data_IF_523488340357
#
_entry.id   IF_523488340357
#
_cell.length_a   1.000
_cell.length_b   1.000
_cell.length_c   1.000
_cell.angle_alpha   90.00
_cell.angle_beta   90.00
_cell.angle_gamma   90.00
#
_symmetry.space_group_name_H-M   'P 1'
#
loop_
_entity.id
_entity.type
_entity.pdbx_description
1 polymer ?
#
# COMPACT_ATOMS: atom_id res chain seq x y z
N UNK A 1 -31.03 -30.66 -7.23
CA UNK A 1 -31.37 -29.37 -5.72
C UNK A 1 -32.72 -29.04 -5.93
N UNK A 2 -33.18 -29.24 -3.79
CA UNK A 2 -34.23 -28.47 -3.57
C UNK A 2 -34.04 -26.90 -3.19
N UNK A 3 -35.08 -26.32 -3.27
CA UNK A 3 -34.50 -24.88 -2.85
C UNK A 3 -36.07 -24.30 -2.12
N UNK A 4 -36.31 -23.67 -1.25
CA UNK A 4 -37.31 -23.08 -0.50
C UNK A 4 -37.37 -21.57 -1.16
N UNK A 5 -38.80 -21.56 -0.91
CA UNK A 5 -39.25 -20.09 -1.57
C UNK A 5 -39.20 -19.38 -0.33
N UNK A 6 -38.60 -18.93 0.70
CA UNK A 6 -38.04 -18.53 1.55
C UNK A 6 -36.35 -18.49 1.89
N UNK A 7 -35.59 -19.39 0.52
CA UNK A 7 -33.94 -18.90 0.40
C UNK A 7 -33.74 -17.37 0.35
N UNK A 8 -33.05 -17.32 0.49
CA UNK A 8 -32.46 -15.75 0.48
C UNK A 8 -32.14 -15.07 -1.07
N UNK A 9 -31.79 -16.00 -1.54
CA UNK A 9 -31.87 -16.36 -2.82
C UNK A 9 -33.41 -15.19 -3.72
N UNK A 10 -33.92 -16.29 -3.24
CA UNK A 10 -35.90 -15.95 -3.53
C UNK A 10 -36.44 -14.56 -3.23
N UNK A 11 -36.16 -14.67 -1.97
CA UNK A 11 -36.29 -13.49 -0.96
C UNK A 11 -36.18 -11.90 -1.76
N UNK A 12 -34.52 -12.11 -2.28
CA UNK A 12 -33.68 -10.67 -2.53
C UNK A 12 -34.31 -10.98 -4.32
N UNK A 13 -34.64 -11.66 -4.96
CA UNK A 13 -34.57 -11.82 -6.52
C UNK A 13 -36.26 -11.88 -6.72
N UNK A 14 -36.84 -12.51 -5.79
CA UNK A 14 -38.46 -13.29 -6.02
C UNK A 14 -39.18 -11.45 -5.98
N UNK A 15 -39.61 -11.37 -6.90
CA UNK A 15 -40.72 -10.37 -7.05
C UNK A 15 -42.33 -10.49 -5.95
N UNK A 16 -42.54 -9.61 -5.61
CA UNK A 16 -43.94 -9.83 -4.47
C UNK A 16 -44.88 -10.00 -5.57
N UNK A 17 -44.87 -9.91 -7.02
CA UNK A 17 -45.63 -10.75 -7.44
C UNK A 17 -45.58 -11.78 -7.89
N UNK A 18 -44.50 -12.53 -7.34
CA UNK A 18 -44.21 -14.08 -7.47
C UNK A 18 -45.25 -14.64 -6.81
N UNK A 19 -45.44 -14.53 -4.86
CA UNK A 19 -46.06 -14.60 -4.07
C UNK A 19 -47.62 -14.51 -4.19
N UNK A 20 -47.60 -13.31 -4.98
CA UNK A 20 -49.37 -13.45 -5.27
C UNK A 20 -50.17 -14.04 -6.25
N UNK A 21 -48.97 -15.04 -7.27
CA UNK A 21 -49.04 -15.81 -8.24
C UNK A 21 -48.94 -17.19 -7.78
N UNK A 22 -48.10 -17.42 -6.90
CA UNK A 22 -48.31 -18.52 -5.58
C UNK A 22 -49.00 -19.12 -5.02
N UNK A 23 -50.06 -18.08 -4.12
CA UNK A 23 -51.02 -18.16 -4.00
C UNK A 23 -52.40 -17.95 -4.53
N UNK A 24 -52.29 -17.75 -6.02
CA UNK A 24 -53.07 -17.67 -7.04
C UNK A 24 -53.20 -19.29 -7.69
N UNK A 25 -52.16 -20.10 -7.98
CA UNK A 25 -51.86 -21.13 -7.66
C UNK A 25 -52.47 -22.34 -7.15
N UNK A 26 -52.55 -21.84 -5.89
CA UNK A 26 -53.45 -22.51 -5.18
C UNK A 26 -52.54 -23.81 -4.34
N UNK A 27 -51.13 -23.48 -4.59
CA UNK A 27 -50.09 -24.58 -3.19
C UNK A 27 -50.51 -24.40 -2.01
N UNK A 28 -50.46 -25.62 -1.83
CA UNK A 28 -50.84 -26.01 0.32
C UNK A 28 -49.01 -26.00 0.38
N UNK A 29 -49.00 -25.99 1.60
CA UNK A 29 -47.86 -25.33 2.67
C UNK A 29 -47.24 -27.11 2.55
N UNK A 30 -45.53 -27.17 2.28
CA UNK A 30 -45.15 -28.51 2.14
C UNK A 30 -44.98 -29.27 0.40
N UNK A 31 -45.87 -28.57 -0.18
CA UNK A 31 -46.15 -29.28 -1.79
C UNK A 31 -44.67 -28.93 -2.70
N UNK A 32 -44.29 -29.55 -3.23
CA UNK A 32 -43.18 -28.97 -3.99
C UNK A 32 -43.92 -29.00 -5.53
N UNK A 33 -43.10 -27.46 -5.73
CA UNK A 33 -43.24 -26.78 -7.17
C UNK A 33 -42.55 -27.34 -8.22
N UNK A 34 -42.54 -28.34 -9.05
CA UNK A 34 -42.27 -28.36 -10.17
C UNK A 34 -42.99 -27.45 -11.80
N UNK A 35 -42.57 -26.28 -11.81
CA UNK A 35 -43.38 -25.41 -13.21
C UNK A 35 -42.35 -25.05 -13.68
N UNK A 36 -41.91 -24.95 -15.11
CA UNK A 36 -41.35 -23.88 -15.70
C UNK A 36 -41.18 -22.85 -15.66
N UNK A 37 -41.96 -21.79 -15.04
CA UNK A 37 -41.75 -20.65 -14.77
C UNK A 37 -41.25 -20.41 -13.37
N UNK A 38 -41.37 -21.18 -12.72
CA UNK A 38 -40.37 -21.00 -11.58
C UNK A 38 -38.99 -21.46 -11.54
N UNK A 39 -38.74 -22.55 -12.18
CA UNK A 39 -37.03 -23.04 -12.96
C UNK A 39 -36.67 -21.60 -13.46
N UNK A 40 -36.64 -20.85 -14.90
CA UNK A 40 -36.89 -20.17 -15.56
C UNK A 40 -36.55 -18.79 -14.35
N UNK A 41 -37.74 -18.65 -13.44
CA UNK A 41 -37.19 -17.36 -12.57
C UNK A 41 -35.94 -17.86 -11.23
N UNK A 42 -35.43 -18.72 -11.45
CA UNK A 42 -34.82 -19.77 -10.15
C UNK A 42 -33.37 -18.92 -11.22
N UNK A 43 -33.74 -19.53 -12.68
CA UNK A 43 -32.30 -19.45 -13.24
C UNK A 43 -32.00 -18.45 -13.37
N UNK A 44 -32.82 -17.22 -13.95
CA UNK A 44 -32.64 -15.50 -13.77
C UNK A 44 -31.71 -15.07 -12.68
N UNK A 45 -32.71 -15.45 -11.42
CA UNK A 45 -32.19 -14.95 -10.18
C UNK A 45 -30.59 -15.18 -9.99
N UNK A 46 -30.46 -16.44 -9.86
CA UNK A 46 -29.11 -17.04 -10.00
C UNK A 46 -28.46 -16.26 -10.66
N UNK A 47 -28.57 -16.23 -12.39
CA UNK A 47 -27.35 -15.80 -13.00
C UNK A 47 -27.22 -14.00 -12.28
N UNK A 48 -28.27 -13.28 -12.11
CA UNK A 48 -28.01 -11.87 -11.26
C UNK A 48 -27.00 -12.06 -10.10
N UNK A 49 -27.36 -13.04 -9.06
CA UNK A 49 -26.49 -13.44 -8.01
C UNK A 49 -25.21 -13.51 -8.74
N UNK A 50 -24.63 -14.77 -9.61
CA UNK A 50 -23.42 -14.43 -10.09
C UNK A 50 -23.05 -13.49 -11.01
N UNK A 51 -24.09 -12.75 -11.33
CA UNK A 51 -23.30 -11.85 -12.39
C UNK A 51 -23.14 -10.33 -11.40
N UNK A 52 -23.25 -9.96 -10.13
CA UNK A 52 -22.90 -9.21 -9.12
C UNK A 52 -22.03 -9.69 -8.14
N UNK A 53 -21.67 -10.99 -7.97
CA UNK A 53 -20.59 -11.50 -7.34
C UNK A 53 -19.43 -11.42 -8.48
N UNK A 54 -19.53 -11.60 -9.39
CA UNK A 54 -18.77 -11.71 -10.20
C UNK A 54 -17.92 -10.32 -10.73
N UNK A 55 -18.72 -8.90 -10.77
CA UNK A 55 -17.99 -7.73 -10.36
C UNK A 55 -17.47 -7.08 -8.97
N UNK A 56 -18.52 -7.37 -8.25
CA UNK A 56 -17.42 -7.67 -6.91
C UNK A 56 -16.24 -8.37 -7.21
N UNK A 57 -15.68 -9.45 -7.11
CA UNK A 57 -14.87 -9.98 -7.41
C UNK A 57 -14.13 -9.01 -8.44
N UNK A 58 -14.59 -8.82 -9.44
CA UNK A 58 -13.34 -8.03 -10.74
C UNK A 58 -12.98 -6.81 -9.89
N UNK A 59 -13.92 -5.93 -8.90
CA UNK A 59 -13.49 -5.15 -8.66
C UNK A 59 -12.70 -5.49 -7.35
N UNK A 60 -12.17 -6.12 -6.96
CA UNK A 60 -11.45 -6.75 -5.44
C UNK A 60 -10.22 -6.61 -6.40
N UNK A 61 -9.96 -7.83 -7.05
CA UNK A 61 -8.91 -8.27 -8.05
C UNK A 61 -8.46 -6.78 -8.68
N UNK A 62 -9.13 -5.77 -8.84
CA UNK A 62 -8.51 -4.05 -9.75
C UNK A 62 -7.75 -3.68 -8.22
N UNK A 63 -7.93 -3.70 -6.86
CA UNK A 63 -7.90 -3.16 -5.97
C UNK A 63 -5.77 -3.78 -5.71
N UNK A 64 -6.29 -5.12 -5.45
CA UNK A 64 -5.29 -6.24 -4.92
C UNK A 64 -3.75 -6.20 -6.16
N UNK A 65 -4.43 -6.06 -7.07
CA UNK A 65 -3.33 -5.87 -8.41
C UNK A 65 -2.54 -4.87 -8.31
N UNK A 66 -3.21 -3.54 -7.37
CA UNK A 66 -1.55 -2.21 -7.06
C UNK A 66 -1.43 -2.83 -5.78
N UNK A 67 -1.51 -3.54 -4.41
CA UNK A 67 -0.64 -4.14 -3.64
C UNK A 67 0.05 -5.51 -4.16
N UNK A 68 -0.28 -5.81 -5.28
CA UNK A 68 0.61 -6.65 -5.51
C UNK A 68 1.81 -6.24 -6.74
N UNK A 69 1.69 -5.76 -7.37
CA UNK A 69 2.38 -4.82 -7.91
C UNK A 69 3.51 -4.16 -7.14
N UNK A 70 3.21 -3.73 -6.12
CA UNK A 70 4.16 -3.46 -5.11
C UNK A 70 4.77 -4.43 -4.20
N UNK A 71 4.53 -5.52 -4.26
CA UNK A 71 4.82 -6.37 -3.50
C UNK A 71 6.23 -7.01 -4.11
N UNK A 72 6.10 -7.34 -5.80
CA UNK A 72 7.24 -7.75 -6.28
C UNK A 72 8.12 -6.98 -6.70
N UNK A 73 7.65 -5.72 -7.03
CA UNK A 73 8.85 -4.67 -6.09
C UNK A 73 9.82 -4.54 -4.99
N UNK A 74 9.29 -4.87 -3.75
CA UNK A 74 9.36 -4.99 -2.33
C UNK A 74 10.01 -6.50 -2.58
N UNK A 75 9.70 -7.17 -2.65
CA UNK A 75 10.37 -8.57 -2.60
C UNK A 75 11.39 -8.85 -3.19
N UNK A 76 11.55 -8.21 -4.60
CA UNK A 76 12.96 -7.99 -5.33
C UNK A 76 13.74 -7.09 -4.83
N UNK A 77 13.76 -6.07 -4.43
CA UNK A 77 14.70 -5.31 -3.21
C UNK A 77 15.16 -6.36 -2.51
N UNK A 78 13.93 -6.69 -1.47
CA UNK A 78 14.59 -7.56 -0.34
C UNK A 78 15.41 -8.60 -0.70
N UNK A 79 14.83 -9.57 -1.70
CA UNK A 79 15.92 -10.24 -2.00
C UNK A 79 17.17 -9.76 -2.81
N UNK A 80 17.45 -8.87 -3.65
CA UNK A 80 18.60 -8.14 -4.18
C UNK A 80 19.75 -7.68 -2.48
N UNK A 81 18.45 -7.02 -1.65
CA UNK A 81 19.63 -7.08 -0.81
C UNK A 81 19.98 -7.96 0.56
N UNK A 82 19.39 -9.17 0.72
CA UNK A 82 19.92 -10.86 1.05
C UNK A 82 20.75 -10.77 0.22
N UNK A 83 20.67 -11.24 -1.16
CA UNK A 83 21.87 -11.96 -1.86
C UNK A 83 23.13 -10.90 -2.12
N UNK A 84 22.91 -9.19 -1.45
CA UNK A 84 23.87 -8.43 -2.06
C UNK A 84 25.63 -9.40 -1.31
N UNK A 85 26.73 -9.59 -1.53
CA UNK A 85 27.99 -9.44 -1.30
C UNK A 85 28.35 -7.78 -1.20
N UNK A 86 28.18 -6.54 -1.80
CA UNK A 86 28.16 -5.43 -1.12
C UNK A 86 27.44 -4.59 -0.70
N UNK A 87 26.47 -5.04 0.26
CA UNK A 87 25.33 -4.41 0.50
C UNK A 87 25.70 -2.57 1.10
N UNK A 88 27.62 -2.62 1.06
CA UNK A 88 27.51 -0.71 1.17
C UNK A 88 27.33 0.22 -0.21
N UNK A 89 27.97 -0.38 -1.04
CA UNK A 89 26.98 -0.13 -2.64
C UNK A 89 25.69 -0.13 -2.78
N UNK A 90 24.63 -1.29 -2.26
CA UNK A 90 24.08 -0.90 -2.51
C UNK A 90 23.03 -0.23 -1.65
N UNK A 91 23.53 -0.17 -0.23
CA UNK A 91 22.96 1.19 0.45
C UNK A 91 23.19 2.64 -0.21
N UNK A 92 24.42 2.72 -0.65
CA UNK A 92 24.68 3.93 -0.81
C UNK A 92 23.83 4.60 -2.26
N UNK A 93 23.21 3.29 -3.49
CA UNK A 93 22.01 3.95 -4.07
C UNK A 93 21.27 4.47 -3.81
N UNK A 94 20.47 3.94 -2.24
CA UNK A 94 19.30 4.49 -1.73
C UNK A 94 19.76 5.96 -1.30
N UNK A 95 21.19 6.04 -0.37
CA UNK A 95 21.50 7.37 0.10
C UNK A 95 21.66 8.43 -0.93
N UNK A 96 22.27 8.28 -2.16
CA UNK A 96 22.03 9.26 -3.12
C UNK A 96 20.24 9.47 -3.56
N UNK A 97 19.42 8.88 -3.52
CA UNK A 97 18.13 9.37 -3.42
C UNK A 97 17.34 9.96 -2.23
N UNK A 98 17.95 9.66 -1.33
CA UNK A 98 17.50 10.55 0.08
C UNK A 98 18.40 11.77 -0.40
N UNK A 99 19.65 11.99 -0.60
CA UNK A 99 19.95 13.24 -0.73
C UNK A 99 19.46 13.84 -1.94
N UNK A 100 18.82 13.54 -2.67
CA UNK A 100 17.84 14.10 -3.84
C UNK A 100 16.86 14.84 -3.25
N UNK A 101 16.15 14.30 -2.26
CA UNK A 101 14.85 14.54 -1.92
C UNK A 101 15.04 15.77 -1.04
N UNK A 102 16.26 15.10 -0.37
CA UNK A 102 16.59 16.52 0.89
C UNK A 102 16.48 17.67 0.15
N UNK A 103 17.69 17.29 -0.39
CA UNK A 103 17.73 18.87 -2.11
C UNK A 103 16.53 19.39 -2.41
N UNK A 104 15.93 18.59 -2.70
CA UNK A 104 14.13 19.52 -3.35
C UNK A 104 13.32 19.84 -1.65
N UNK A 105 13.75 19.49 -0.74
CA UNK A 105 12.55 20.38 0.30
C UNK A 105 13.92 21.28 0.86
N UNK A 106 15.48 21.21 0.48
CA UNK A 106 16.19 22.63 0.92
C UNK A 106 16.05 23.55 0.17
N UNK A 107 15.31 23.40 -1.74
CA UNK A 107 15.31 24.43 -2.41
C UNK A 107 13.72 24.88 -2.16
N UNK A 108 12.89 23.93 -1.64
CA UNK A 108 11.18 24.66 -1.88
C UNK A 108 11.06 25.15 -0.30
N UNK A 109 12.00 25.27 0.68
CA UNK A 109 11.93 25.92 2.23
C UNK A 109 12.86 27.12 1.51
N UNK A 110 13.39 27.32 0.54
CA UNK A 110 14.54 28.76 -0.23
C UNK A 110 13.29 29.75 -0.05
N UNK A 111 12.35 28.96 -0.96
CA UNK A 111 10.64 29.67 -1.57
C UNK A 111 9.56 30.12 -0.61
N UNK A 112 9.63 28.95 0.17
CA UNK A 112 9.23 28.96 1.61
C UNK A 112 9.43 29.09 3.17
N UNK A 113 10.13 30.21 3.47
CA UNK A 113 10.37 30.15 5.00
C UNK A 113 10.26 29.66 5.88
N UNK A 114 8.98 30.13 6.19
CA UNK A 114 8.04 28.58 7.40
C UNK A 114 8.14 27.70 7.10
N UNK A 115 8.33 27.07 6.00
CA UNK A 115 8.38 25.56 6.24
C UNK A 115 9.36 24.96 7.03
N UNK A 116 9.31 23.80 8.43
CA UNK A 116 10.86 23.22 8.83
C UNK A 116 10.34 22.00 7.94
N UNK A 117 9.91 21.64 7.24
CA UNK A 117 10.24 19.90 6.70
C UNK A 117 11.35 19.87 6.47
N UNK A 118 12.18 20.17 5.53
CA UNK A 118 13.87 20.00 5.50
C UNK A 118 14.08 19.85 6.88
N UNK A 119 14.48 20.98 7.53
CA UNK A 119 14.90 20.38 8.84
C UNK A 119 14.99 19.63 9.75
N UNK A 120 13.35 19.20 9.80
CA UNK A 120 12.99 18.02 9.94
C UNK A 120 13.61 16.48 9.78
N UNK A 121 13.04 16.84 8.48
CA UNK A 121 13.61 15.51 7.87
C UNK A 121 15.44 15.32 8.05
N UNK A 122 16.02 16.29 7.60
CA UNK A 122 17.37 16.54 7.78
C UNK A 122 17.91 15.40 9.12
N UNK A 123 17.32 16.19 10.18
CA UNK A 123 17.49 15.90 11.55
C UNK A 123 17.24 14.91 11.83
N UNK A 124 16.32 13.97 11.52
CA UNK A 124 15.92 12.49 11.24
C UNK A 124 17.00 11.52 10.89
N UNK A 125 17.52 11.83 9.71
CA UNK A 125 18.57 11.13 9.06
C UNK A 125 20.07 11.50 9.38
N UNK A 126 20.02 12.81 10.32
CA UNK A 126 21.66 12.93 10.58
C UNK A 126 22.16 12.27 12.03
N UNK A 127 20.63 12.76 12.77
CA UNK A 127 20.16 12.19 14.22
C UNK A 127 21.41 12.77 15.13
N UNK A 128 22.13 12.39 16.27
CA UNK A 128 23.23 13.12 16.79
C UNK A 128 24.41 12.69 16.38
N UNK A 129 24.62 12.53 15.05
CA UNK A 129 25.98 12.25 14.53
C UNK A 129 27.06 13.72 13.83
N UNK A 130 26.17 14.58 14.20
CA UNK A 130 26.89 15.98 14.33
C UNK A 130 26.08 17.14 15.26
N UNK A 131 27.25 17.84 15.68
CA UNK A 131 26.69 18.97 16.64
C UNK A 131 25.75 20.13 16.13
N UNK A 132 24.72 20.48 16.62
CA UNK A 132 23.68 21.47 16.17
C UNK A 132 25.31 22.48 15.52
N UNK A 133 25.76 23.26 15.59
CA UNK A 133 26.69 24.16 15.31
C UNK A 133 27.36 23.77 13.67
N UNK A 134 27.42 22.52 13.42
CA UNK A 134 28.04 21.93 12.34
C UNK A 134 26.29 21.49 11.51
N UNK A 135 25.51 21.46 11.96
CA UNK A 135 24.45 21.47 11.59
C UNK A 135 24.00 22.86 10.87
N UNK A 136 23.98 23.85 11.64
CA UNK A 136 23.84 25.28 10.78
C UNK A 136 24.55 25.60 9.94
N UNK A 137 26.01 25.22 10.23
CA UNK A 137 26.48 25.42 8.74
C UNK A 137 26.20 24.58 7.72
N UNK A 138 26.19 23.56 7.41
CA UNK A 138 25.05 22.68 6.63
C UNK A 138 24.10 23.04 6.34
N UNK A 139 23.26 23.53 6.73
CA UNK A 139 22.07 24.25 6.24
C UNK A 139 22.19 25.47 5.03
N UNK A 140 23.63 26.70 5.71
CA UNK A 140 23.74 27.33 5.17
C UNK A 140 24.90 27.10 3.52
N UNK A 141 25.26 25.61 3.27
CA UNK A 141 25.60 25.70 1.80
C UNK A 141 25.24 25.44 0.76
N UNK A 142 26.08 25.61 -0.21
CA UNK A 142 25.07 25.42 -1.42
C UNK A 142 24.97 23.79 -1.46
N UNK A 143 24.48 23.58 -2.70
CA UNK A 143 23.32 22.15 -3.13
C UNK A 143 24.92 21.59 -3.25
N UNK A 144 26.19 21.49 -3.59
CA UNK A 144 27.41 20.41 -4.46
C UNK A 144 27.84 20.30 -2.76
N UNK A 145 28.04 21.41 -2.13
CA UNK A 145 28.81 21.56 -0.87
C UNK A 145 27.89 20.34 0.42
N UNK A 146 26.71 20.31 0.39
CA UNK A 146 25.62 19.94 1.11
C UNK A 146 26.05 18.62 0.53
N UNK A 147 25.52 18.03 -0.68
CA UNK A 147 25.81 16.98 -0.59
C UNK A 147 27.05 16.16 -0.32
N UNK A 148 28.35 16.63 -0.57
CA UNK A 148 29.43 16.23 -0.28
C UNK A 148 29.18 16.04 1.00
N UNK A 149 29.20 17.04 1.99
CA UNK A 149 29.10 17.13 3.33
C UNK A 149 28.17 15.91 3.94
N UNK A 150 27.01 15.47 3.19
CA UNK A 150 26.33 14.69 3.77
C UNK A 150 26.71 13.29 3.70
N UNK A 151 27.25 13.17 2.06
CA UNK A 151 28.15 11.77 2.23
C UNK A 151 29.24 11.44 2.79
N UNK A 152 29.63 12.60 3.32
CA UNK A 152 30.83 12.19 4.15
C UNK A 152 30.49 12.32 5.77
N UNK A 153 29.63 12.85 5.92
CA UNK A 153 28.71 12.59 7.76
C UNK A 153 28.59 11.44 7.50
N UNK A 154 27.90 10.34 6.76
CA UNK A 154 27.56 9.27 6.25
C UNK A 154 28.90 8.20 6.23
N UNK A 155 29.32 8.16 5.43
CA UNK A 155 31.11 7.51 5.59
C UNK A 155 31.87 7.41 6.42
N UNK A 156 31.91 8.93 7.23
CA UNK A 156 32.27 8.58 8.70
C UNK A 156 31.83 8.05 9.52
N UNK A 157 30.67 7.87 9.42
CA UNK A 157 29.69 7.10 10.41
C UNK A 157 30.20 5.52 10.21
N UNK A 158 30.01 5.36 8.85
CA UNK A 158 30.41 3.73 8.56
C UNK A 158 32.03 3.54 8.63
N UNK A 159 32.99 4.45 8.78
CA UNK A 159 34.14 3.90 8.77
C UNK A 159 34.31 3.81 10.49
N UNK A 160 33.51 4.56 11.29
CA UNK A 160 33.65 4.60 12.82
C UNK A 160 33.16 2.95 13.36
N UNK A 161 32.12 3.40 12.82
CA UNK A 161 31.61 1.69 12.70
C UNK A 161 32.37 0.37 12.59
N UNK A 162 32.89 0.02 11.48
CA UNK A 162 34.10 -0.48 10.68
C UNK A 162 35.42 -0.62 11.68
N UNK A 163 35.76 0.25 12.00
CA UNK A 163 36.73 0.04 12.92
C UNK A 163 36.74 -0.37 13.95
N UNK A 164 35.01 -0.18 14.93
CA UNK A 164 34.82 -1.20 16.27
C UNK A 164 34.48 -2.36 15.72
N UNK A 165 33.67 -3.25 15.12
CA UNK A 165 33.28 -4.09 14.90
C UNK A 165 33.99 -5.33 13.50
N UNK A 166 34.71 -4.47 12.71
CA UNK A 166 35.44 -4.97 11.17
C UNK A 166 34.26 -5.16 10.90
N UNK A 167 35.23 -5.39 9.28
CA UNK A 167 34.24 -5.18 7.69
C UNK A 167 33.19 -5.95 7.99
N UNK A 168 33.71 -7.29 8.26
CA UNK A 168 32.20 -8.54 7.85
C UNK A 168 31.16 -8.28 8.83
N UNK A 169 31.64 -8.11 10.15
CA UNK A 169 30.42 -7.83 11.11
C UNK A 169 29.84 -6.39 11.10
N UNK A 170 30.48 -5.15 10.31
CA UNK A 170 29.32 -4.22 9.62
C UNK A 170 28.56 -4.23 8.25
N UNK A 171 29.02 -5.42 7.66
CA UNK A 171 28.64 -5.42 6.77
C UNK A 171 27.18 -6.27 6.67
N UNK A 172 27.06 -7.08 8.25
CA UNK A 172 26.20 -8.25 8.09
C UNK A 172 25.04 -7.20 9.10
N UNK A 173 25.82 -6.24 9.93
CA UNK A 173 24.54 -5.36 10.75
C UNK A 173 23.80 -4.66 9.56
N UNK A 174 24.63 -3.74 8.71
CA UNK A 174 23.88 -2.84 7.92
C UNK A 174 22.80 -3.83 7.02
N UNK A 175 23.11 -5.09 6.00
CA UNK A 175 21.84 -5.99 5.87
C UNK A 175 21.24 -5.92 6.65
N UNK A 176 20.91 -6.66 7.96
CA UNK A 176 19.94 -6.97 8.86
C UNK A 176 19.35 -5.68 8.67
N UNK A 177 19.96 -4.24 9.12
CA UNK A 177 18.76 -3.24 9.81
C UNK A 177 18.21 -2.59 8.29
N UNK A 178 18.93 -3.07 7.05
CA UNK A 178 18.02 -2.51 5.97
C UNK A 178 16.83 -3.49 5.29
N UNK A 179 16.96 -4.59 5.77
CA UNK A 179 16.03 -5.90 5.50
C UNK A 179 14.82 -5.44 6.37
N UNK A 180 15.37 -5.45 7.52
CA UNK A 180 14.58 -4.70 8.73
C UNK A 180 13.72 -3.79 8.77
N UNK A 181 14.29 -2.51 8.16
CA UNK A 181 13.63 -1.25 8.02
C UNK A 181 12.44 -2.00 6.47
N UNK A 182 12.92 -2.34 5.82
CA UNK A 182 11.74 -2.98 4.58
C UNK A 182 10.72 -4.28 5.18
N UNK A 183 11.13 -4.61 5.99
CA UNK A 183 10.00 -5.59 6.86
C UNK A 183 9.22 -4.84 7.39
N UNK A 184 9.54 -3.96 8.36
CA UNK A 184 8.61 -2.95 8.87
C UNK A 184 7.86 -1.71 8.15
N UNK A 185 8.43 -0.84 7.31
CA UNK A 185 7.73 0.28 6.51
C UNK A 185 6.68 -0.97 5.79
N UNK A 186 7.09 -1.79 5.20
CA UNK A 186 5.87 -2.86 4.08
C UNK A 186 4.81 -3.55 4.84
N UNK A 187 4.87 -4.03 6.06
CA UNK A 187 4.37 -4.15 7.18
C UNK A 187 3.17 -2.80 7.52
N UNK A 188 4.12 -2.08 7.76
CA UNK A 188 2.74 -0.61 8.41
C UNK A 188 2.30 -0.08 6.96
N UNK A 189 2.66 -0.32 5.38
CA UNK A 189 2.25 0.05 4.22
C UNK A 189 1.08 -0.62 3.92
N UNK A 190 1.39 -2.38 4.07
CA UNK A 190 -0.39 -2.53 3.52
C UNK A 190 -1.25 -2.54 5.08
N UNK A 191 -1.15 -2.52 5.90
CA UNK A 191 -1.84 -1.77 7.24
C UNK A 191 -2.55 -0.24 6.30
N UNK A 192 -1.76 0.61 6.41
CA UNK A 192 -2.32 1.89 5.11
C UNK A 192 -3.41 1.76 4.44
N UNK A 193 -2.93 0.60 3.36
CA UNK A 193 -3.32 0.24 1.97
C UNK A 193 -4.73 -0.48 2.48
N UNK A 194 -4.78 -1.01 3.40
CA UNK A 194 -6.26 -1.91 3.98
C UNK A 194 -6.92 -0.73 4.54
N UNK A 195 -6.47 0.44 5.47
CA UNK A 195 -7.49 1.31 6.23
C UNK A 195 -7.96 2.31 4.62
N UNK A 196 -7.07 2.38 3.84
CA UNK A 196 -7.08 3.49 2.72
C UNK A 196 -8.76 2.82 1.68
N UNK A 197 -8.57 1.30 1.45
CA UNK A 197 -9.70 0.17 0.91
C UNK A 197 -10.70 0.77 1.49
N UNK A 198 -11.20 0.55 3.36
CA UNK A 198 -12.21 0.65 3.52
C UNK A 198 -12.82 2.22 3.59
N UNK A 199 -12.30 3.35 3.21
CA UNK A 199 -12.47 4.87 3.36
C UNK A 199 -12.33 5.06 1.38
N UNK A 200 -12.01 4.54 0.85
CA UNK A 200 -11.67 4.87 -0.25
C UNK A 200 -12.97 5.10 -1.10
N UNK A 201 -14.04 4.25 -0.99
CA UNK A 201 -15.21 3.89 -1.27
C UNK A 201 -16.04 5.35 -1.07
N UNK A 202 -15.80 6.23 -0.20
CA UNK A 202 -16.94 7.42 0.16
C UNK A 202 -16.13 8.73 -0.45
N UNK A 203 -15.25 8.52 -1.16
CA UNK A 203 -14.51 9.62 -2.48
C UNK A 203 -15.75 9.59 -3.71
N UNK A 204 -16.54 8.10 -3.93
CA UNK A 204 -17.46 8.11 -4.97
C UNK A 204 -18.85 9.23 -4.98
N UNK A 205 -18.66 9.51 -3.98
CA UNK A 205 -19.86 10.72 -3.37
C UNK A 205 -19.44 12.40 -3.60
N UNK A 206 -17.86 12.42 -3.92
CA UNK A 206 -17.21 13.70 -4.72
C UNK A 206 -17.08 12.99 -6.31
N UNK A 207 -17.93 12.35 -7.01
CA UNK A 207 -17.66 11.86 -8.25
C UNK A 207 -16.34 11.77 -8.85
N UNK A 208 -15.55 11.02 -8.02
CA UNK A 208 -14.46 10.31 -8.50
C UNK A 208 -14.55 9.03 -8.07
N UNK A 209 -13.66 8.51 -9.37
CA UNK A 209 -13.18 6.88 -9.19
C UNK A 209 -12.37 6.33 -7.91
N UNK A 210 -13.00 5.80 -7.03
CA UNK A 210 -12.40 5.36 -6.56
C UNK A 210 -11.01 4.29 -6.40
N UNK A 211 -10.92 3.66 -7.65
CA UNK A 211 -9.60 2.87 -8.06
C UNK A 211 -8.58 4.06 -8.41
N UNK A 212 -9.11 4.99 -9.18
CA UNK A 212 -8.01 5.69 -9.35
C UNK A 212 -7.79 6.80 -7.95
N UNK A 213 -8.41 7.00 -7.46
CA UNK A 213 -7.87 7.79 -6.24
C UNK A 213 -7.04 6.66 -5.23
N UNK A 214 -7.34 5.56 -5.01
CA UNK A 214 -6.66 4.27 -4.60
C UNK A 214 -5.16 4.60 -5.21
N UNK A 215 -5.18 4.22 -6.49
CA UNK A 215 -4.02 4.51 -7.45
C UNK A 215 -3.06 4.81 -7.26
N UNK A 216 -3.45 6.59 -6.64
CA UNK A 216 -2.90 8.37 -6.62
C UNK A 216 -2.11 7.99 -5.52
N UNK A 217 -2.99 7.28 -4.35
CA UNK A 217 -2.88 7.51 -2.86
C UNK A 217 -1.87 6.58 -2.39
N UNK A 218 -1.50 5.22 -3.15
CA UNK A 218 -1.05 3.74 -3.07
C UNK A 218 0.29 4.33 -3.17
#
# INVERSE_FOLDING_TARGET
FYVSLEDDLMRIFGSESMNTMLQKLGLKDGESIDHPWINKALERAQQKVESRNFDIRKTLIKFDNVLNDQRHVIFTQRKDAMNSEEIFEYSNYFLDEIIEEILKLKNFKASNPNNNEFEIKLKSIIGKSISDHEFDQLKRQNNENFKKELIKVFENSREQRIKHLGTDQSKELEKRIFLQSIDINWKSHIQYLEQLRQVIGLRSYGQRDPLIEYKKEA
#
